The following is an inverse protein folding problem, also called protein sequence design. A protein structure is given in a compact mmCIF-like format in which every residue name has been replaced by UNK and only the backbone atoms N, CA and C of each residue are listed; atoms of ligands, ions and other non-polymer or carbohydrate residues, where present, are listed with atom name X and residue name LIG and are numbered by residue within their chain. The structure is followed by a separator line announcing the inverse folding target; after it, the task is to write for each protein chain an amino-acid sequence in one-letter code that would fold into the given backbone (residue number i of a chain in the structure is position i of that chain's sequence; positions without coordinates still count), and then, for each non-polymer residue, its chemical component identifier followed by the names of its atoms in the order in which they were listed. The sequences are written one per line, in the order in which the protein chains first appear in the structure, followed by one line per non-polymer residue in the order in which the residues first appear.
data_IF_872189829378
#
_entry.id   IF_872189829378
#
_cell.length_a   1.000
_cell.length_b   1.000
_cell.length_c   1.000
_cell.angle_alpha   90.00
_cell.angle_beta   90.00
_cell.angle_gamma   90.00
#
_symmetry.space_group_name_H-M   'P 1'
#
loop_
_entity.id
_entity.type
_entity.pdbx_description
1 polymer ?
#
# COMPACT_ATOMS: atom_id res chain seq x y z
N UNK A 1 -25.15 17.00 3.29
CA UNK A 1 -26.14 16.10 3.13
C UNK A 1 -25.80 14.85 3.81
N UNK A 2 -26.78 15.03 4.79
CA UNK A 2 -26.61 13.47 5.76
C UNK A 2 -27.12 12.51 5.20
N UNK A 3 -26.27 11.59 4.76
CA UNK A 3 -26.56 10.06 3.69
C UNK A 3 -26.39 9.07 4.83
N UNK A 4 -27.19 8.40 5.12
CA UNK A 4 -27.63 7.77 6.95
C UNK A 4 -26.41 6.09 5.88
N UNK A 5 -25.60 5.75 6.52
CA UNK A 5 -24.84 4.43 5.93
C UNK A 5 -25.81 3.61 6.28
N UNK A 6 -26.29 2.60 5.58
CA UNK A 6 -26.70 1.25 6.17
C UNK A 6 -25.94 0.30 6.94
N UNK A 7 -27.14 -0.35 7.65
CA UNK A 7 -26.59 -1.52 8.71
C UNK A 7 -25.80 -2.50 7.98
N UNK A 8 -25.10 -3.21 8.38
CA UNK A 8 -24.40 -4.06 7.87
C UNK A 8 -25.59 -5.42 8.38
N UNK A 9 -25.14 -6.77 7.70
CA UNK A 9 -26.34 -7.73 7.61
C UNK A 9 -25.32 -8.44 8.73
N UNK A 10 -26.15 -9.43 9.47
CA UNK A 10 -25.69 -10.03 10.55
C UNK A 10 -25.21 -11.73 9.81
N UNK A 11 -24.09 -12.09 10.13
CA UNK A 11 -23.26 -13.40 9.84
C UNK A 11 -23.88 -14.49 11.08
N UNK A 12 -24.58 -15.84 10.58
CA UNK A 12 -24.64 -16.95 11.48
C UNK A 12 -23.58 -17.47 12.23
N UNK A 13 -23.45 -17.93 13.47
CA UNK A 13 -22.81 -18.18 14.50
C UNK A 13 -22.33 -19.88 13.73
N UNK A 14 -21.04 -20.13 13.59
CA UNK A 14 -20.89 -21.92 13.18
C UNK A 14 -20.71 -22.25 14.39
N UNK A 15 -20.58 -23.40 14.65
CA UNK A 15 -20.95 -24.23 15.88
C UNK A 15 -19.49 -24.47 16.12
N UNK A 16 -18.94 -24.02 17.05
CA UNK A 16 -17.84 -25.00 17.63
C UNK A 16 -18.37 -26.34 18.06
N UNK A 17 -17.26 -27.13 17.59
CA UNK A 17 -16.69 -28.60 17.37
C UNK A 17 -15.65 -28.68 18.51
N UNK A 18 -16.07 -29.18 19.96
CA UNK A 18 -15.18 -29.50 20.85
C UNK A 18 -14.42 -30.66 20.88
N UNK A 19 -13.22 -30.17 21.22
CA UNK A 19 -12.18 -31.17 20.94
C UNK A 19 -11.46 -30.61 22.10
N UNK A 20 -11.82 -31.97 23.44
CA UNK A 20 -10.90 -31.78 24.55
C UNK A 20 -9.68 -32.64 24.71
N UNK A 21 -8.41 -32.59 25.06
CA UNK A 21 -7.35 -32.79 25.52
C UNK A 21 -6.61 -32.05 26.77
N UNK A 22 -6.84 -32.97 28.14
CA UNK A 22 -5.63 -32.88 29.33
C UNK A 22 -4.47 -32.91 28.54
N UNK A 23 -3.69 -31.88 29.54
CA UNK A 23 -2.21 -32.04 29.55
C UNK A 23 -2.08 -30.83 30.56
N UNK A 24 -1.82 -31.13 31.74
CA UNK A 24 -1.20 -30.42 33.02
C UNK A 24 0.80 -30.53 32.95
N UNK A 25 1.15 -29.33 33.51
CA UNK A 25 2.38 -29.44 33.78
C UNK A 25 3.22 -28.17 34.25
N UNK A 26 3.57 -27.38 35.16
CA UNK A 26 4.51 -26.75 35.88
C UNK A 26 5.15 -25.61 35.31
N UNK A 27 4.30 -24.49 36.46
CA UNK A 27 5.44 -23.31 35.97
C UNK A 27 6.92 -23.33 36.35
N UNK A 28 7.44 -22.16 35.97
CA UNK A 28 8.83 -21.84 36.68
C UNK A 28 8.39 -20.10 36.68
N UNK A 29 8.56 -19.18 37.57
CA UNK A 29 8.71 -18.08 37.76
C UNK A 29 10.19 -17.67 37.28
N UNK A 30 9.89 -16.79 36.05
CA UNK A 30 11.58 -15.93 35.67
C UNK A 30 11.26 -14.26 36.88
N UNK A 31 12.44 -14.37 37.05
CA UNK A 31 12.69 -12.59 38.12
C UNK A 31 12.72 -11.51 37.32
N UNK A 32 12.07 -10.42 37.73
CA UNK A 32 11.91 -8.99 36.73
C UNK A 32 13.48 -8.23 37.13
N UNK A 33 14.18 -8.35 35.62
CA UNK A 33 14.77 -7.17 36.03
C UNK A 33 14.63 -6.17 35.19
N UNK A 34 14.54 -4.92 36.06
CA UNK A 34 14.46 -3.19 35.79
C UNK A 34 16.00 -3.02 35.03
N UNK A 35 15.75 -2.63 34.23
CA UNK A 35 16.92 -2.49 33.33
C UNK A 35 16.99 -1.24 32.48
N UNK A 36 17.31 0.56 32.51
CA UNK A 36 17.22 1.79 32.39
C UNK A 36 17.54 1.49 30.96
N UNK A 37 16.09 1.87 30.37
CA UNK A 37 16.23 3.59 29.63
C UNK A 37 17.19 3.65 28.34
N UNK A 38 16.94 2.54 27.37
CA UNK A 38 17.49 2.59 26.16
C UNK A 38 16.44 3.85 25.51
N UNK A 39 16.78 4.75 25.57
CA UNK A 39 15.81 5.97 23.92
C UNK A 39 15.09 5.31 23.27
N UNK A 40 13.95 4.95 22.67
CA UNK A 40 13.19 5.06 22.06
C UNK A 40 13.71 5.75 20.77
N UNK A 41 14.42 5.70 19.57
CA UNK A 41 14.30 6.61 19.11
C UNK A 41 13.52 7.01 18.17
N UNK A 42 12.86 8.06 18.08
CA UNK A 42 11.64 8.73 17.44
C UNK A 42 11.63 7.45 16.50
N UNK A 43 10.66 6.95 16.15
CA UNK A 43 10.15 6.70 14.70
C UNK A 43 9.55 7.33 14.01
N UNK A 44 9.83 7.11 12.37
CA UNK A 44 9.15 8.58 11.43
C UNK A 44 8.11 8.90 12.36
N UNK A 45 7.69 10.35 13.03
CA UNK A 45 6.72 10.78 13.09
C UNK A 45 5.64 10.02 12.23
N UNK A 46 4.73 9.65 13.39
CA UNK A 46 3.31 9.28 12.87
C UNK A 46 2.46 9.97 12.05
N UNK A 47 2.47 9.46 10.81
CA UNK A 47 1.37 10.70 10.07
C UNK A 47 0.10 10.39 10.56
N UNK A 48 -0.66 9.77 11.26
CA UNK A 48 -1.82 9.88 12.02
C UNK A 48 -1.73 10.04 13.33
N UNK A 49 -2.60 11.00 13.27
CA UNK A 49 -3.21 11.08 14.50
C UNK A 49 -4.53 10.44 14.89
N UNK A 50 -4.83 9.72 16.36
CA UNK A 50 -6.09 9.20 16.69
C UNK A 50 -6.63 9.77 17.92
N UNK A 51 -7.88 10.02 17.47
CA UNK A 51 -9.00 10.59 18.86
C UNK A 51 -9.74 9.91 19.05
N UNK A 52 -10.74 9.53 20.15
CA UNK A 52 -11.94 8.86 20.57
C UNK A 52 -13.07 9.63 20.84
N UNK A 53 -14.02 8.98 20.17
CA UNK A 53 -15.30 9.10 20.77
C UNK A 53 -15.85 8.03 21.55
N UNK A 54 -15.50 8.39 22.48
CA UNK A 54 -15.86 7.17 24.00
C UNK A 54 -16.33 8.47 24.99
N UNK A 55 -17.50 9.04 24.67
CA UNK A 55 -18.03 9.91 25.51
C UNK A 55 -18.00 8.55 27.66
N UNK A 56 -17.66 9.28 27.91
CA UNK A 56 -17.23 8.89 29.62
C UNK A 56 -16.56 7.63 29.90
N UNK A 57 -15.54 7.43 28.64
CA UNK A 57 -14.86 6.70 28.90
C UNK A 57 -14.83 5.37 29.26
N UNK A 58 -15.78 4.79 28.46
CA UNK A 58 -16.80 3.29 28.69
C UNK A 58 -15.64 2.20 28.74
N UNK A 59 -14.53 2.92 26.95
CA UNK A 59 -14.24 1.40 26.66
C UNK A 59 -12.49 2.06 26.67
N UNK A 60 -11.98 3.62 28.29
CA UNK A 60 -10.92 3.60 28.54
C UNK A 60 -9.68 2.74 28.87
N UNK A 61 -9.97 1.37 28.97
CA UNK A 61 -9.49 0.43 29.43
C UNK A 61 -8.45 0.08 27.77
N UNK A 62 -8.75 0.42 26.82
CA UNK A 62 -8.40 -0.25 25.60
C UNK A 62 -8.16 1.14 24.79
N UNK A 63 -8.15 2.26 25.03
CA UNK A 63 -8.04 3.29 24.58
C UNK A 63 -5.83 2.62 23.96
N UNK A 64 -4.97 2.62 25.07
CA UNK A 64 -3.87 2.67 24.70
C UNK A 64 -3.67 1.63 23.93
N UNK A 65 -4.18 0.59 23.70
CA UNK A 65 -4.18 -1.34 23.52
C UNK A 65 -4.69 -0.39 21.55
N UNK A 66 -5.80 -0.33 21.31
CA UNK A 66 -6.46 0.86 20.38
C UNK A 66 -5.23 1.24 19.32
N UNK A 67 -4.61 2.47 20.24
CA UNK A 67 -3.62 3.62 19.78
C UNK A 67 -2.64 3.29 19.07
N UNK A 68 -1.87 2.38 20.11
CA UNK A 68 -0.58 1.59 19.48
C UNK A 68 -0.82 1.19 18.26
N UNK A 69 -1.73 0.06 17.98
CA UNK A 69 -1.90 -1.04 16.79
C UNK A 69 -2.56 -0.15 15.58
N UNK A 70 -3.31 1.11 16.03
CA UNK A 70 -3.86 1.84 15.22
C UNK A 70 -2.73 3.02 14.03
N UNK A 71 -1.96 3.55 15.08
CA UNK A 71 -0.90 4.39 14.84
C UNK A 71 -0.12 3.20 13.74
N UNK A 72 0.20 2.13 14.36
CA UNK A 72 1.21 0.93 13.72
C UNK A 72 0.54 0.50 12.02
N UNK A 73 -0.51 0.40 12.17
CA UNK A 73 -1.95 0.16 10.88
C UNK A 73 -1.38 1.22 9.71
N UNK A 74 -1.64 2.58 10.27
CA UNK A 74 -1.59 3.47 9.71
C UNK A 74 -0.64 3.64 8.60
N UNK A 75 0.65 3.67 9.34
CA UNK A 75 2.36 4.07 9.28
C UNK A 75 2.24 2.90 8.20
N UNK A 76 1.84 1.49 7.73
CA UNK A 76 1.99 0.36 7.12
C UNK A 76 1.43 0.87 5.87
N UNK A 77 0.06 1.22 5.98
CA UNK A 77 -0.41 1.72 4.63
C UNK A 77 0.20 2.93 3.80
N UNK A 78 0.61 4.20 5.21
CA UNK A 78 1.10 5.36 4.37
C UNK A 78 2.29 5.51 3.73
N UNK A 79 3.06 4.40 4.27
CA UNK A 79 4.41 4.30 3.40
C UNK A 79 4.21 3.73 2.27
N UNK A 80 3.04 3.75 1.47
CA UNK A 80 2.94 2.85 0.43
C UNK A 80 2.80 4.08 -0.61
N UNK A 81 2.37 5.62 -0.49
CA UNK A 81 2.16 6.73 -1.05
C UNK A 81 2.58 8.39 -0.65
N UNK A 82 3.31 7.80 0.28
CA UNK A 82 4.25 9.11 0.83
C UNK A 82 5.73 8.55 0.67
N UNK A 83 6.90 9.69 0.02
CA UNK A 83 7.68 9.48 0.47
C UNK A 83 8.54 9.66 1.80
N UNK A 84 9.52 9.25 2.41
CA UNK A 84 10.18 8.98 3.45
C UNK A 84 10.15 10.56 4.11
N UNK A 85 9.28 10.15 5.29
CA UNK A 85 9.71 12.26 5.73
C UNK A 85 8.80 13.08 5.35
N UNK A 86 7.92 12.67 4.63
CA UNK A 86 6.43 13.37 4.37
C UNK A 86 5.64 13.47 5.56
N UNK A 87 5.18 15.07 6.08
CA UNK A 87 4.09 14.90 7.06
C UNK A 87 2.90 15.06 6.24
N UNK A 88 1.74 13.99 6.46
CA UNK A 88 0.22 13.69 6.47
C UNK A 88 -0.02 13.63 7.77
N UNK A 89 -1.16 14.54 8.64
CA UNK A 89 -1.37 13.64 9.77
C UNK A 89 -3.33 14.14 9.48
N UNK A 90 -3.39 12.37 9.04
CA UNK A 90 -4.84 11.82 9.08
C UNK A 90 -4.78 11.95 10.13
N UNK A 91 -6.43 12.37 10.73
CA UNK A 91 -7.07 12.48 11.91
C UNK A 91 -7.92 11.60 11.74
N UNK A 92 -7.66 9.51 12.61
CA UNK A 92 -8.90 9.02 12.55
C UNK A 92 -9.00 9.02 14.33
N UNK A 93 -10.72 9.12 13.69
CA UNK A 93 -11.63 8.80 14.98
C UNK A 93 -12.10 7.58 15.23
N UNK A 94 -11.69 6.77 16.29
CA UNK A 94 -12.09 6.02 16.94
C UNK A 94 -13.61 6.05 17.80
N UNK A 95 -14.72 5.53 17.29
CA UNK A 95 -15.68 4.66 17.72
C UNK A 95 -15.84 3.64 18.35
N UNK A 96 -17.18 3.33 19.17
CA UNK A 96 -17.81 2.28 19.78
C UNK A 96 -18.89 2.11 19.76
N UNK A 97 -19.96 0.75 18.84
CA UNK A 97 -21.01 0.83 19.10
C UNK A 97 -21.43 -0.44 19.28
N UNK A 98 -22.79 -0.92 18.93
CA UNK A 98 -23.02 -2.29 19.36
C UNK A 98 -22.85 -3.66 18.09
N UNK A 99 -22.19 -3.19 16.86
CA UNK A 99 -21.76 -4.25 16.32
C UNK A 99 -20.72 -5.44 16.66
N UNK A 100 -21.17 -6.54 15.95
CA UNK A 100 -19.97 -7.85 16.17
C UNK A 100 -19.07 -7.77 15.29
N UNK A 101 -18.73 -6.53 14.61
CA UNK A 101 -17.10 -6.75 13.16
C UNK A 101 -16.84 -5.01 13.86
N UNK A 102 -15.70 -4.73 13.53
CA UNK A 102 -15.33 -3.18 12.93
C UNK A 102 -16.03 -2.58 11.43
N UNK A 103 -15.90 -1.48 11.65
CA UNK A 103 -16.02 -0.89 9.93
C UNK A 103 -15.28 0.61 10.11
N UNK A 104 -15.07 0.68 8.74
CA UNK A 104 -14.17 1.94 8.43
C UNK A 104 -14.32 2.77 7.10
N UNK A 105 -14.20 4.10 7.42
CA UNK A 105 -14.72 5.18 5.87
C UNK A 105 -14.07 6.11 6.54
N UNK A 106 -13.73 7.04 4.98
CA UNK A 106 -13.70 8.51 5.40
C UNK A 106 -14.28 9.25 5.14
N UNK A 107 -14.58 10.34 6.50
CA UNK A 107 -15.79 11.25 7.26
C UNK A 107 -16.28 11.67 5.78
N UNK A 108 -15.58 12.12 5.16
CA UNK A 108 -16.09 13.07 3.48
C UNK A 108 -15.63 12.22 2.26
N UNK A 109 -16.46 12.65 1.49
CA UNK A 109 -15.62 12.46 0.11
C UNK A 109 -15.42 13.63 -0.60
N UNK A 110 -14.77 13.82 -1.81
CA UNK A 110 -14.28 15.29 -2.46
C UNK A 110 -14.85 14.64 -3.89
N UNK A 111 -15.46 15.52 -4.52
CA UNK A 111 -16.20 15.73 -5.60
C UNK A 111 -14.90 15.99 -6.62
N UNK A 112 -14.50 14.53 -7.61
CA UNK A 112 -13.70 14.37 -8.88
C UNK A 112 -14.11 15.52 -10.32
N UNK A 113 -15.21 15.33 -10.21
CA UNK A 113 -16.18 15.57 -11.26
C UNK A 113 -17.12 14.67 -12.12
N UNK A 114 -17.87 15.22 -12.82
CA UNK A 114 -19.37 14.21 -13.89
C UNK A 114 -18.34 12.80 -14.42
N UNK A 115 -18.99 12.02 -14.05
CA UNK A 115 -19.12 10.61 -14.84
C UNK A 115 -19.48 10.23 -16.09
N UNK A 116 -19.37 9.00 -16.96
CA UNK A 116 -19.64 8.68 -18.13
C UNK A 116 -21.16 9.01 -18.24
N UNK A 117 -22.40 8.73 -17.39
CA UNK A 117 -23.21 8.41 -17.36
C UNK A 117 -24.46 9.35 -16.83
N UNK A 118 -23.45 10.72 -16.69
CA UNK A 118 -24.22 11.77 -15.58
C UNK A 118 -24.16 11.61 -14.60
N UNK A 119 -23.62 10.66 -14.03
CA UNK A 119 -23.17 10.39 -11.79
C UNK A 119 -22.25 11.56 -12.13
N UNK A 120 -22.13 12.42 -10.46
CA UNK A 120 -21.09 12.78 -9.89
C UNK A 120 -20.10 11.90 -9.68
N UNK A 121 -18.68 12.11 -9.62
CA UNK A 121 -17.87 11.34 -9.04
C UNK A 121 -17.52 11.98 -8.35
N UNK A 122 -16.86 10.55 -6.94
CA UNK A 122 -16.21 11.28 -5.78
C UNK A 122 -15.26 10.42 -5.34
N UNK A 123 -14.01 11.12 -4.91
CA UNK A 123 -12.81 10.05 -4.25
C UNK A 123 -13.37 10.08 -2.57
N UNK A 124 -12.96 9.05 -1.62
CA UNK A 124 -13.02 8.87 -0.28
C UNK A 124 -11.67 10.48 -0.36
N UNK A 125 -12.19 10.81 0.54
CA UNK A 125 -11.50 12.49 1.55
C UNK A 125 -10.35 12.18 1.56
N UNK A 126 -9.84 10.76 2.77
CA UNK A 126 -9.04 10.65 2.68
C UNK A 126 -7.38 9.98 1.82
N UNK A 127 -8.29 9.61 0.87
CA UNK A 127 -6.88 9.54 -0.28
C UNK A 127 -6.78 10.97 -0.94
N UNK A 128 -8.41 11.52 -1.05
CA UNK A 128 -7.86 12.98 -1.95
C UNK A 128 -6.66 13.80 -0.84
N UNK A 129 -6.82 13.86 0.42
CA UNK A 129 -5.86 14.36 0.97
C UNK A 129 -4.62 14.23 1.49
N UNK A 130 -4.51 12.49 1.30
CA UNK A 130 -2.63 11.94 0.54
C UNK A 130 -2.34 11.93 -0.61
N UNK A 131 -3.20 12.09 -1.62
CA UNK A 131 -3.02 12.78 -2.95
C UNK A 131 -2.38 14.28 -3.08
N UNK A 132 -2.93 15.35 -2.19
CA UNK A 132 -3.11 16.34 -2.88
C UNK A 132 -2.70 17.74 -1.74
N UNK A 133 -2.47 16.67 -0.52
CA UNK A 133 -2.19 17.44 0.61
C UNK A 133 -2.92 18.80 1.14
N UNK A 134 -4.21 18.72 0.71
CA UNK A 134 -5.29 19.32 1.42
C UNK A 134 -6.18 18.47 2.06
N UNK A 135 -6.61 18.98 2.86
CA UNK A 135 -7.62 18.40 3.88
C UNK A 135 -9.08 18.89 3.22
N UNK A 136 -10.03 18.19 2.85
CA UNK A 136 -11.38 18.58 2.88
C UNK A 136 -12.56 19.03 3.79
N UNK A 137 -11.90 18.50 4.87
CA UNK A 137 -13.15 18.50 5.83
C UNK A 137 -12.65 19.48 7.14
N UNK A 138 -11.74 19.92 7.08
CA UNK A 138 -10.72 21.00 7.78
C UNK A 138 -10.59 20.31 9.85
N UNK A 139 -10.51 20.51 10.49
CA UNK A 139 -10.27 20.15 11.56
C UNK A 139 -10.54 19.25 12.21
N UNK A 140 -11.98 18.55 11.25
CA UNK A 140 -12.49 17.05 12.02
C UNK A 140 -11.75 15.71 11.27
N UNK A 141 -12.10 14.93 11.74
CA UNK A 141 -11.28 13.41 11.41
C UNK A 141 -11.61 13.23 9.99
N UNK A 142 -10.54 12.82 9.08
CA UNK A 142 -10.60 11.87 7.63
C UNK A 142 -11.34 10.73 7.82
N UNK A 143 -11.28 10.31 8.97
CA UNK A 143 -11.67 8.56 8.97
C UNK A 143 -12.21 8.59 10.42
N UNK A 144 -13.11 7.81 9.84
CA UNK A 144 -13.95 7.14 10.94
C UNK A 144 -13.59 5.14 11.05
N UNK A 145 -13.62 5.01 12.28
CA UNK A 145 -13.72 3.13 12.43
C UNK A 145 -14.22 3.70 13.82
N UNK A 146 -14.84 2.37 13.60
CA UNK A 146 -15.75 2.26 15.24
C UNK A 146 -15.25 0.28 15.30
N UNK A 147 -15.42 -0.12 16.36
CA UNK A 147 -15.20 -0.85 16.88
C UNK A 147 -16.91 -1.27 17.51
N UNK A 148 -16.81 -3.05 17.12
CA UNK A 148 -18.29 -3.36 17.77
C UNK A 148 -17.79 -3.81 19.28
N UNK A 149 -19.04 -3.46 19.83
CA UNK A 149 -18.49 -3.30 21.35
C UNK A 149 -19.55 -5.10 22.19
N UNK A 150 -20.05 -5.70 21.27
CA UNK A 150 -20.91 -6.83 21.57
C UNK A 150 -19.92 -8.18 21.87
N UNK A 151 -18.82 -7.98 22.66
CA UNK A 151 -17.97 -8.88 22.67
C UNK A 151 -16.90 -9.03 21.44
N UNK A 152 -16.82 -8.18 20.36
CA UNK A 152 -15.68 -8.34 19.73
C UNK A 152 -14.85 -7.80 20.33
N UNK A 153 -14.82 -6.14 20.76
CA UNK A 153 -13.81 -5.51 21.27
C UNK A 153 -12.83 -6.51 22.50
N UNK A 154 -14.20 -6.97 22.98
CA UNK A 154 -13.51 -7.45 24.32
C UNK A 154 -13.01 -8.96 24.48
N UNK A 155 -13.31 -9.56 23.45
CA UNK A 155 -13.07 -11.17 24.01
C UNK A 155 -12.40 -11.69 21.99
N UNK A 156 -13.08 -10.90 20.96
CA UNK A 156 -12.44 -11.61 20.05
C UNK A 156 -11.44 -10.94 19.68
N UNK A 157 -10.66 -9.48 19.73
CA UNK A 157 -9.49 -8.69 19.65
C UNK A 157 -8.33 -9.59 20.20
N UNK A 158 -6.92 -9.30 19.22
CA UNK A 158 -6.25 -9.29 19.75
C UNK A 158 -5.09 -8.55 19.14
N UNK A 159 -4.82 -7.59 20.72
CA UNK A 159 -3.80 -6.36 20.70
C UNK A 159 -2.33 -6.86 20.17
N UNK A 160 -1.52 -6.86 19.06
CA UNK A 160 -0.04 -7.19 19.10
C UNK A 160 0.53 -6.13 19.97
N UNK A 161 1.63 -6.10 21.11
CA UNK A 161 2.17 -5.37 21.62
C UNK A 161 3.41 -4.71 21.30
N UNK A 162 3.82 -5.27 20.22
CA UNK A 162 4.56 -4.38 18.90
C UNK A 162 4.54 -4.78 17.58
N UNK A 163 2.91 -4.15 17.28
CA UNK A 163 2.64 -4.31 15.94
C UNK A 163 3.42 -4.11 14.82
N UNK A 164 4.62 -2.98 15.09
CA UNK A 164 5.33 -2.65 13.83
C UNK A 164 6.17 -4.12 13.46
N UNK A 165 6.63 -4.79 14.29
CA UNK A 165 7.74 -5.97 13.94
C UNK A 165 6.58 -7.49 13.26
N UNK A 166 5.61 -6.87 14.27
CA UNK A 166 5.03 -8.38 13.43
C UNK A 166 5.33 -9.87 14.01
N UNK A 167 5.63 -10.31 14.94
CA UNK A 167 6.60 -11.13 15.10
C UNK A 167 6.07 -12.45 15.93
N UNK A 168 5.08 -11.75 16.87
CA UNK A 168 4.50 -12.36 18.12
C UNK A 168 3.05 -13.50 17.70
N UNK A 169 3.34 -14.52 17.56
CA UNK A 169 2.37 -15.37 17.02
C UNK A 169 0.63 -14.52 17.29
N UNK A 170 -0.15 -14.82 16.58
CA UNK A 170 -1.46 -14.28 17.23
C UNK A 170 -2.29 -15.30 17.59
N UNK A 171 -2.52 -15.07 18.86
CA UNK A 171 -3.44 -16.46 19.94
C UNK A 171 -4.16 -17.16 18.97
N UNK A 172 -4.46 -18.75 18.45
CA UNK A 172 -5.55 -19.25 17.70
C UNK A 172 -7.19 -18.84 18.38
N UNK A 173 -7.15 -18.12 18.96
CA UNK A 173 -8.78 -17.90 19.36
C UNK A 173 -9.10 -16.65 19.09
N UNK A 174 -8.27 -15.78 18.45
CA UNK A 174 -8.49 -14.17 18.71
C UNK A 174 -8.21 -13.88 17.08
N UNK A 175 -8.62 -12.59 16.72
CA UNK A 175 -8.86 -12.12 15.46
C UNK A 175 -7.34 -11.15 15.64
N UNK A 176 -6.84 -10.87 14.52
CA UNK A 176 -5.52 -9.98 14.42
C UNK A 176 -5.92 -8.61 14.90
N UNK A 177 -6.02 -7.77 15.61
CA UNK A 177 -6.41 -6.46 15.59
C UNK A 177 -5.82 -5.25 14.58
N UNK A 178 -4.50 -5.70 14.33
CA UNK A 178 -3.79 -4.65 13.73
C UNK A 178 -4.31 -5.30 12.09
N UNK A 179 -4.55 -6.61 11.39
CA UNK A 179 -5.02 -6.77 10.57
C UNK A 179 -6.42 -6.15 10.13
N UNK A 180 -7.36 -5.79 11.29
CA UNK A 180 -8.67 -5.52 11.14
C UNK A 180 -8.42 -3.87 10.86
N UNK A 181 -8.02 -3.22 11.80
CA UNK A 181 -7.05 -1.73 11.19
C UNK A 181 -7.00 -1.77 10.09
N UNK A 182 -6.16 -2.59 9.58
CA UNK A 182 -5.63 -2.27 8.19
C UNK A 182 -6.68 -2.22 7.33
N UNK A 183 -7.83 -3.39 7.06
CA UNK A 183 -9.17 -3.64 6.79
C UNK A 183 -9.63 -2.42 6.28
N UNK A 184 -9.93 -2.10 7.63
CA UNK A 184 -11.05 -0.66 7.42
C UNK A 184 -10.46 0.91 7.34
N UNK A 185 -8.78 0.38 7.38
CA UNK A 185 -7.88 1.75 6.39
C UNK A 185 -7.91 1.63 5.35
N UNK A 186 -8.25 0.28 4.53
CA UNK A 186 -8.47 0.32 3.16
C UNK A 186 -9.81 0.81 2.74
N UNK A 187 -11.03 0.31 3.35
CA UNK A 187 -12.16 1.11 3.11
C UNK A 187 -11.77 2.77 3.58
N UNK A 188 -11.64 2.73 4.09
CA UNK A 188 -11.39 4.41 4.04
C UNK A 188 -10.28 5.13 3.11
N UNK A 189 -9.94 4.67 2.33
CA UNK A 189 -8.48 4.92 1.07
C UNK A 189 -9.45 4.68 -0.01
N UNK A 190 -10.47 3.69 -0.02
CA UNK A 190 -10.68 3.61 -1.77
C UNK A 190 -11.90 2.24 -1.72
N UNK A 191 -11.28 1.48 -0.99
CA UNK A 191 -12.49 0.56 -0.95
C UNK A 191 -13.86 0.08 -0.56
N UNK A 192 -14.49 1.12 -1.24
CA UNK A 192 -15.85 1.97 -0.55
C UNK A 192 -16.48 2.70 -1.85
N UNK A 193 -17.89 2.08 -1.45
CA UNK A 193 -18.86 2.66 -2.75
C UNK A 193 -20.16 2.97 -2.31
N UNK A 194 -20.97 3.43 -3.43
CA UNK A 194 -22.73 3.20 -3.57
C UNK A 194 -23.05 2.86 -4.49
N UNK A 195 -22.54 1.64 -5.16
CA UNK A 195 -23.31 0.88 -6.01
C UNK A 195 -24.51 0.12 -5.40
N UNK A 196 -25.76 0.16 -6.01
CA UNK A 196 -26.71 -0.82 -5.23
C UNK A 196 -26.39 -1.90 -5.98
N UNK A 197 -26.32 -2.82 -4.87
CA UNK A 197 -25.42 -4.10 -5.29
C UNK A 197 -26.44 -5.29 -5.55
N UNK A 198 -27.71 -4.91 -6.14
CA UNK A 198 -29.09 -5.75 -7.10
C UNK A 198 -28.88 -5.20 -8.27
N UNK A 199 -28.56 -4.21 -8.57
CA UNK A 199 -28.99 -3.19 -10.08
C UNK A 199 -27.26 -3.21 -10.63
N UNK A 200 -26.40 -3.35 -9.79
CA UNK A 200 -24.58 -3.40 -10.00
C UNK A 200 -24.86 -1.46 -10.83
N UNK A 201 -25.77 -0.99 -10.30
CA UNK A 201 -25.70 0.75 -10.17
C UNK A 201 -25.50 1.73 -9.61
N UNK A 202 -24.60 2.90 -10.05
CA UNK A 202 -24.92 3.96 -8.90
C UNK A 202 -25.90 4.82 -9.16
N UNK A 203 -26.47 5.53 -7.74
CA UNK A 203 -27.27 6.26 -8.49
C UNK A 203 -27.07 8.24 -9.04
N UNK A 204 -27.64 8.98 -8.91
CA UNK A 204 -26.91 10.35 -9.13
C UNK A 204 -25.42 10.75 -8.79
N UNK A 205 -24.48 9.55 -7.87
CA UNK A 205 -23.33 9.78 -7.07
C UNK A 205 -22.83 8.79 -7.76
N UNK A 206 -21.36 8.64 -7.61
CA UNK A 206 -20.51 7.07 -7.68
C UNK A 206 -19.23 7.66 -6.79
N UNK A 207 -18.37 6.47 -6.60
CA UNK A 207 -17.35 6.55 -6.22
C UNK A 207 -16.07 6.12 -7.08
N UNK A 208 -15.14 6.87 -7.22
CA UNK A 208 -13.93 6.34 -8.08
C UNK A 208 -13.80 4.58 -7.96
N UNK A 209 -13.85 3.97 -7.03
CA UNK A 209 -14.07 2.71 -6.53
C UNK A 209 -15.36 2.38 -7.77
N UNK A 210 -16.38 2.71 -7.49
CA UNK A 210 -17.79 1.87 -8.57
C UNK A 210 -18.07 2.36 -10.11
N UNK A 211 -16.77 3.75 -10.45
CA UNK A 211 -16.80 3.90 -11.88
C UNK A 211 -15.75 2.53 -12.24
N UNK A 212 -15.05 1.68 -11.64
CA UNK A 212 -14.42 0.51 -11.76
C UNK A 212 -14.96 -0.84 -11.24
N UNK A 213 -16.48 -0.94 -10.90
CA UNK A 213 -16.88 -2.09 -10.50
C UNK A 213 -18.04 -2.50 -11.67
N UNK A 214 -18.18 -3.52 -12.12
CA UNK A 214 -18.96 -4.35 -13.66
C UNK A 214 -18.79 -5.33 -13.17
N UNK A 215 -19.79 -6.14 -14.43
CA UNK A 215 -20.25 -7.58 -14.71
C UNK A 215 -19.24 -7.64 -16.16
N UNK A 216 -18.19 -8.83 -16.03
CA UNK A 216 -17.47 -9.21 -17.21
C UNK A 216 -18.00 -10.41 -18.06
N UNK A 217 -18.13 -10.11 -19.21
CA UNK A 217 -18.47 -11.27 -20.39
C UNK A 217 -17.50 -12.21 -20.01
N UNK A 218 -18.12 -13.75 -19.73
CA UNK A 218 -16.89 -14.88 -20.21
C UNK A 218 -17.13 -15.25 -18.80
N UNK A 219 -16.93 -14.47 -17.55
CA UNK A 219 -17.09 -15.19 -16.27
C UNK A 219 -18.66 -16.15 -15.92
N UNK A 220 -18.06 -17.08 -15.06
CA UNK A 220 -18.45 -18.11 -14.80
C UNK A 220 -19.72 -17.75 -13.78
N UNK A 221 -19.77 -17.02 -13.25
CA UNK A 221 -20.38 -17.20 -12.18
C UNK A 221 -21.87 -15.51 -12.21
N UNK A 222 -21.45 -14.75 -13.38
CA UNK A 222 -22.49 -13.53 -13.11
C UNK A 222 -22.10 -12.45 -12.14
N UNK A 223 -20.94 -12.55 -11.41
CA UNK A 223 -20.61 -11.76 -10.58
C UNK A 223 -19.91 -10.91 -10.81
N UNK A 224 -20.10 -9.35 -9.75
CA UNK A 224 -19.10 -8.40 -10.01
C UNK A 224 -17.37 -8.34 -9.95
N UNK A 225 -16.93 -7.45 -10.95
CA UNK A 225 -15.69 -7.76 -10.85
C UNK A 225 -14.67 -6.09 -11.10
N UNK A 226 -14.22 -6.21 -10.03
CA UNK A 226 -13.48 -4.67 -10.32
C UNK A 226 -12.52 -4.83 -11.25
N UNK A 227 -12.72 -3.57 -12.31
CA UNK A 227 -12.10 -3.05 -13.69
C UNK A 227 -10.94 -2.34 -14.07
N UNK A 228 -10.38 -2.23 -12.68
CA UNK A 228 -9.19 -1.05 -12.99
C UNK A 228 -8.17 -1.95 -13.75
N UNK A 229 -7.46 -0.77 -14.24
CA UNK A 229 -6.51 -1.73 -15.70
C UNK A 229 -4.77 -2.24 -14.63
N UNK A 230 -4.74 -1.51 -13.59
CA UNK A 230 -3.22 -2.04 -12.79
C UNK A 230 -3.47 -3.08 -11.80
N UNK A 231 -4.69 -3.20 -11.40
CA UNK A 231 -5.39 -4.17 -10.62
C UNK A 231 -5.56 -5.42 -11.52
N UNK A 232 -6.09 -5.33 -12.82
CA UNK A 232 -6.42 -6.44 -13.71
C UNK A 232 -4.97 -7.02 -14.26
N UNK A 233 -3.95 -6.19 -14.54
CA UNK A 233 -3.11 -6.70 -14.82
C UNK A 233 -1.91 -7.24 -14.23
N UNK A 234 -1.73 -6.56 -12.74
CA UNK A 234 -1.51 -7.59 -12.06
C UNK A 234 -2.39 -9.36 -11.63
N UNK A 235 -3.66 -8.97 -11.64
CA UNK A 235 -4.37 -10.52 -10.97
C UNK A 235 -4.65 -11.18 -12.47
N UNK A 236 -3.84 -11.00 -13.40
CA UNK A 236 -3.87 -11.67 -14.76
C UNK A 236 -5.65 -11.76 -15.27
N UNK A 237 -6.73 -10.53 -15.11
CA UNK A 237 -7.80 -10.23 -15.61
C UNK A 237 -8.79 -9.57 -15.19
N UNK A 238 -10.10 -9.46 -14.48
CA UNK A 238 -10.78 -8.65 -14.08
C UNK A 238 -10.88 -9.72 -12.81
N UNK A 239 -10.76 -8.54 -11.43
CA UNK A 239 -10.50 -8.78 -9.91
C UNK A 239 -12.03 -9.56 -9.48
N UNK A 240 -12.19 -10.09 -9.22
CA UNK A 240 -13.21 -10.90 -8.56
C UNK A 240 -13.75 -10.51 -7.38
N UNK A 241 -15.50 -9.53 -7.25
CA UNK A 241 -15.73 -9.41 -5.98
C UNK A 241 -16.62 -9.79 -5.04
N UNK A 242 -16.52 -9.92 -4.22
CA UNK A 242 -17.24 -10.94 -2.88
C UNK A 242 -18.50 -10.45 -3.37
N UNK A 243 -19.50 -11.61 -3.54
CA UNK A 243 -20.81 -11.31 -3.84
C UNK A 243 -21.94 -11.40 -2.87
N UNK A 244 -22.04 -10.02 -3.13
CA UNK A 244 -23.31 -9.48 -2.25
C UNK A 244 -22.76 -8.35 -1.52
N UNK A 245 -21.68 -8.53 -1.64
CA UNK A 245 -20.52 -7.36 -0.83
C UNK A 245 -19.08 -7.17 -1.51
N UNK A 246 -19.76 -6.18 -2.45
CA UNK A 246 -18.87 -5.82 -3.68
C UNK A 246 -17.39 -4.94 -3.55
N UNK A 247 -17.47 -4.21 -2.24
CA UNK A 247 -16.37 -2.92 -1.95
C UNK A 247 -15.22 -4.41 -1.36
N UNK A 248 -15.27 -5.54 -1.20
CA UNK A 248 -14.23 -6.47 -0.92
C UNK A 248 -13.75 -7.69 -2.05
N UNK A 249 -12.82 -8.64 -1.68
CA UNK A 249 -12.38 -9.49 -2.40
C UNK A 249 -12.74 -10.85 -2.41
N UNK A 250 -13.03 -11.68 -3.03
CA UNK A 250 -12.82 -13.41 -2.61
C UNK A 250 -14.25 -13.58 -2.24
N UNK A 251 -14.48 -15.17 -2.53
CA UNK A 251 -15.94 -15.71 -2.91
C UNK A 251 -15.74 -17.22 -2.10
N UNK A 252 -16.38 -17.93 -1.54
CA UNK A 252 -16.26 -19.42 -1.06
C UNK A 252 -15.96 -20.58 -2.67
N UNK A 253 -15.42 -21.00 -2.29
CA UNK A 253 -15.06 -22.47 -3.28
C UNK A 253 -16.18 -22.83 -3.28
N UNK A 254 -16.40 -22.91 -4.96
CA UNK A 254 -15.78 -22.56 -5.83
C UNK A 254 -16.17 -21.48 -7.02
N UNK A 255 -16.26 -19.91 -5.86
CA UNK A 255 -16.97 -19.19 -6.80
C UNK A 255 -15.56 -18.65 -7.05
N UNK A 256 -15.61 -17.75 -7.91
CA UNK A 256 -14.39 -16.91 -8.48
C UNK A 256 -13.86 -16.13 -7.53
N UNK A 257 -12.47 -16.25 -7.49
CA UNK A 257 -11.41 -15.00 -6.80
C UNK A 257 -11.40 -16.05 -5.54
N UNK A 258 -11.66 -17.27 -5.41
CA UNK A 258 -11.92 -18.19 -3.57
C UNK A 258 -10.37 -18.31 -3.45
N UNK A 259 -9.18 -17.77 -4.24
CA UNK A 259 -8.09 -17.81 -3.65
C UNK A 259 -7.30 -16.63 -3.49
N UNK A 260 -8.62 -15.47 -3.26
CA UNK A 260 -8.24 -13.97 -2.50
C UNK A 260 -8.75 -14.55 -1.06
N UNK A 261 -9.18 -15.63 -0.63
CA UNK A 261 -9.91 -15.30 0.92
C UNK A 261 -8.53 -15.59 1.53
N UNK A 262 -7.62 -15.26 1.55
CA UNK A 262 -5.95 -14.49 2.28
C UNK A 262 -5.83 -13.01 2.17
N UNK A 263 -6.70 -12.65 1.20
CA UNK A 263 -5.78 -11.36 1.05
C UNK A 263 -6.87 -10.39 2.11
N UNK A 264 -6.00 -9.58 2.63
CA UNK A 264 -6.69 -8.44 3.74
C UNK A 264 -7.75 -8.24 3.36
N UNK A 265 -8.00 -7.39 2.35
CA UNK A 265 -9.62 -7.18 1.82
C UNK A 265 -10.55 -7.94 1.38
N UNK A 266 -10.66 -9.15 1.75
CA UNK A 266 -11.60 -10.01 1.86
C UNK A 266 -12.78 -10.00 2.61
N UNK A 267 -13.53 -10.22 1.75
CA UNK A 267 -14.97 -10.15 2.36
C UNK A 267 -15.74 -11.17 3.20
N UNK A 268 -15.22 -12.18 3.79
CA UNK A 268 -16.34 -13.09 4.07
C UNK A 268 -15.79 -13.50 5.83
N UNK A 269 -14.19 -13.38 5.77
CA UNK A 269 -13.85 -14.05 7.09
C UNK A 269 -12.40 -13.99 7.16
N UNK A 270 -12.07 -13.44 8.34
CA UNK A 270 -10.75 -12.97 9.16
C UNK A 270 -10.37 -14.71 10.34
N UNK A 271 -9.35 -15.00 9.92
CA UNK A 271 -9.10 -16.66 10.28
C UNK A 271 -8.55 -16.52 11.71
N UNK A 272 -9.03 -16.78 12.70
CA UNK A 272 -8.52 -16.61 14.36
C UNK A 272 -7.31 -16.98 14.49
N UNK A 273 -5.88 -16.49 14.68
CA UNK A 273 -4.64 -16.82 14.91
C UNK A 273 -3.64 -16.21 13.18
N UNK A 274 -4.54 -15.81 12.35
CA UNK A 274 -3.52 -15.16 11.05
C UNK A 274 -3.43 -14.10 11.04
N UNK A 275 -2.54 -14.02 10.46
CA UNK A 275 -2.07 -12.47 9.97
C UNK A 275 -2.63 -11.96 8.91
N UNK A 276 -3.37 -11.04 8.31
CA UNK A 276 -3.34 -10.45 7.14
C UNK A 276 -2.25 -9.08 6.48
N UNK A 277 -1.86 -8.97 5.47
CA UNK A 277 -1.52 -8.11 5.23
C UNK A 277 -1.79 -7.20 3.85
N UNK A 278 -0.98 -6.02 3.47
CA UNK A 278 -1.51 -5.01 2.24
C UNK A 278 -1.25 -5.88 1.26
N UNK A 279 -1.76 -6.41 0.51
CA UNK A 279 -1.10 -7.21 -0.90
C UNK A 279 -0.71 -6.10 -2.15
N UNK A 280 0.04 -6.88 -3.26
CA UNK A 280 -0.05 -5.74 -4.11
C UNK A 280 -0.87 -5.17 -4.63
N UNK A 281 -2.18 -6.71 -4.88
CA UNK A 281 -3.57 -6.48 -5.55
C UNK A 281 -4.01 -5.31 -4.84
N UNK A 282 -3.99 -4.81 -3.53
CA UNK A 282 -4.49 -4.11 -2.42
C UNK A 282 -4.13 -2.60 -3.49
N UNK A 283 -2.71 -2.54 -3.11
CA UNK A 283 -2.29 -1.07 -4.04
C UNK A 283 -2.41 -1.18 -5.39
N UNK A 284 -2.43 -1.92 -5.93
CA UNK A 284 -2.91 -1.64 -7.36
C UNK A 284 -4.32 -1.56 -7.85
N UNK A 285 -5.07 -1.68 -6.69
CA UNK A 285 -6.35 -1.28 -6.91
C UNK A 285 -6.90 -0.04 -6.01
N UNK A 286 -6.30 0.19 -5.16
CA UNK A 286 -5.96 2.21 -4.83
C UNK A 286 -5.44 2.79 -5.95
N UNK A 287 -4.30 2.37 -6.67
CA UNK A 287 -3.99 3.01 -7.61
C UNK A 287 -4.98 3.47 -8.63
N UNK A 288 -5.49 2.11 -9.00
CA UNK A 288 -6.81 2.63 -10.00
C UNK A 288 -7.90 3.81 -9.64
N UNK A 289 -8.03 3.49 -8.48
CA UNK A 289 -8.81 4.98 -7.98
C UNK A 289 -8.28 6.24 -7.64
N UNK A 290 -7.09 6.43 -7.86
CA UNK A 290 -6.71 7.90 -8.18
C UNK A 290 -5.66 7.84 -6.70
N UNK A 291 -5.37 7.10 -6.02
CA UNK A 291 -4.38 7.24 -4.63
C UNK A 291 -3.25 6.73 -5.81
N UNK A 292 -2.24 7.49 -5.82
CA UNK A 292 -0.64 7.51 -6.64
C UNK A 292 -0.02 6.59 -5.66
N UNK A 293 0.57 5.65 -5.33
CA UNK A 293 1.70 4.98 -5.28
C UNK A 293 3.11 5.57 -5.45
N UNK A 294 3.69 6.16 -3.60
CA UNK A 294 5.06 6.74 -3.99
C UNK A 294 5.91 5.67 -5.13
N UNK A 295 6.89 6.70 -5.93
CA UNK A 295 7.74 6.06 -6.36
C UNK A 295 9.06 5.54 -5.40
N UNK A 296 9.21 4.48 -6.21
CA UNK A 296 10.94 3.82 -5.19
C UNK A 296 11.66 4.60 -5.48
N UNK A 297 12.01 4.96 -4.03
CA UNK A 297 13.01 6.04 -4.40
C UNK A 297 14.06 4.78 -4.05
N UNK A 298 15.11 4.98 -4.96
CA UNK A 298 16.37 4.14 -4.95
C UNK A 298 17.50 4.46 -3.89
N UNK A 299 17.11 3.27 -3.31
CA UNK A 299 18.09 3.41 -1.62
C UNK A 299 19.60 4.02 -2.25
N UNK A 300 20.27 4.73 -1.41
CA UNK A 300 21.32 5.76 -1.59
C UNK A 300 22.50 4.44 -1.95
N UNK A 301 22.19 3.23 -1.17
CA UNK A 301 23.39 2.29 -1.52
C UNK A 301 22.93 1.47 -2.83
N UNK A 302 22.08 1.93 -3.22
CA UNK A 302 21.89 0.98 -4.76
C UNK A 302 22.20 2.64 -6.25
N UNK A 303 22.32 3.36 -5.76
CA UNK A 303 22.11 4.82 -6.15
C UNK A 303 24.15 4.70 -6.72
N UNK A 304 24.78 4.49 -5.05
CA UNK A 304 26.15 4.79 -4.74
C UNK A 304 26.75 3.65 -5.38
N UNK A 305 25.96 1.93 -5.51
CA UNK A 305 26.87 1.00 -6.32
C UNK A 305 26.84 1.30 -7.74
N UNK A 306 25.23 1.70 -8.29
CA UNK A 306 25.16 2.16 -9.74
C UNK A 306 26.68 3.48 -10.41
N UNK A 307 26.61 4.40 -9.08
CA UNK A 307 28.25 5.49 -9.13
C UNK A 307 29.30 4.79 -9.15
N UNK A 308 29.45 3.83 -8.90
CA UNK A 308 30.54 3.40 -8.23
C UNK A 308 31.13 1.96 -9.34
N UNK A 309 29.89 1.75 -10.09
CA UNK A 309 29.61 1.03 -11.25
C UNK A 309 30.03 1.59 -12.82
N UNK A 310 29.56 2.75 -12.88
CA UNK A 310 29.84 3.52 -13.86
C UNK A 310 31.40 4.07 -13.91
N UNK A 311 31.88 4.37 -12.49
CA UNK A 311 32.79 4.85 -12.41
C UNK A 311 34.19 4.11 -12.52
N UNK A 312 34.22 2.56 -12.09
CA UNK A 312 34.28 1.92 -12.71
C UNK A 312 34.90 1.21 -14.08
N UNK A 313 33.34 0.93 -14.89
CA UNK A 313 33.46 1.42 -16.13
C UNK A 313 34.48 2.30 -17.17
N UNK A 314 34.19 3.83 -16.29
CA UNK A 314 34.81 4.52 -17.15
C UNK A 314 36.38 4.59 -16.92
N UNK A 315 36.99 4.45 -15.83
CA UNK A 315 38.14 3.47 -15.83
C UNK A 315 38.66 2.96 -16.66
N UNK A 316 38.34 1.82 -16.46
CA UNK A 316 38.45 0.48 -17.38
C UNK A 316 38.33 0.80 -18.93
N UNK A 317 37.39 1.80 -19.30
CA UNK A 317 37.71 2.15 -20.81
C UNK A 317 38.97 3.20 -20.85
N UNK A 318 39.16 3.80 -20.64
CA UNK A 318 40.02 4.78 -19.83
C UNK A 318 41.47 3.94 -20.19
N UNK A 319 41.67 2.91 -19.38
CA UNK A 319 42.82 2.12 -19.08
C UNK A 319 43.00 1.09 -21.04
N UNK A 320 42.07 0.76 -21.62
CA UNK A 320 42.05 0.06 -22.94
C UNK A 320 41.99 1.18 -24.00
N UNK A 321 42.08 2.07 -23.73
CA UNK A 321 42.75 3.64 -24.84
C UNK A 321 43.87 3.62 -24.30
N UNK A 322 44.69 2.38 -24.65
CA UNK A 322 46.35 2.65 -24.46
C UNK A 322 46.89 4.10 -24.58
N UNK A 323 48.19 4.72 -24.06
CA UNK A 323 48.02 6.12 -24.46
C UNK A 323 48.53 6.34 -26.14
N UNK A 324 47.80 7.05 -26.19
CA UNK A 324 48.12 7.58 -27.38
C UNK A 324 49.38 8.07 -27.73
N UNK A 325 49.97 7.38 -28.71
CA UNK A 325 51.45 7.77 -29.52
C UNK A 325 52.00 8.63 -29.82
N UNK A 326 52.69 9.70 -28.54
CA UNK A 326 53.41 10.76 -29.20
C UNK A 326 53.86 10.37 -30.66
N UNK A 327 53.11 11.77 -31.49
CA UNK A 327 53.53 11.54 -32.73
C UNK A 327 55.43 11.68 -32.76
N UNK A 328 55.53 10.79 -33.16
CA UNK A 328 57.29 10.38 -33.66
C UNK A 328 57.85 11.15 -34.17
N UNK A 329 59.16 11.88 -33.38
CA UNK A 329 60.12 13.20 -34.05
C UNK A 329 60.68 12.29 -35.40
N UNK A 330 60.45 13.12 -36.36
CA UNK A 330 61.04 12.59 -37.34
C UNK A 330 62.94 12.96 -37.85
N UNK A 331 63.17 11.66 -38.13
CA UNK A 331 64.71 11.76 -38.25
C UNK A 331 65.10 12.30 -39.44
N UNK A 332 65.64 13.29 -39.46
CA UNK A 332 66.84 13.60 -40.90
C UNK A 332 67.42 12.42 -41.36
N UNK A 333 67.34 11.79 -42.59
CA UNK A 333 68.28 10.72 -43.15
C UNK A 333 68.85 11.96 -44.11
N UNK A 334 70.50 12.24 -44.01
CA UNK A 334 71.31 12.66 -45.11
C UNK A 334 71.89 11.66 -46.13
N UNK A 335 71.37 11.75 -47.31
CA UNK A 335 71.74 10.83 -48.58
C UNK A 335 72.52 11.88 -49.56
N UNK A 336 73.84 11.16 -49.98
CA UNK A 336 75.25 11.37 -50.27
C UNK A 336 74.94 12.19 -51.45
N UNK A 337 76.17 12.88 -51.89
CA UNK A 337 76.40 13.29 -53.32
C UNK A 337 76.38 12.57 -54.51
N UNK A 338 75.67 13.12 -55.49
CA UNK A 338 76.22 12.15 -56.85
C UNK A 338 77.60 12.83 -57.57
N UNK A 339 78.04 12.10 -57.87
CA UNK A 339 79.33 12.50 -58.72
C UNK A 339 78.86 13.44 -59.79
N UNK A 340 79.77 14.16 -60.41
CA UNK A 340 79.46 15.18 -61.55
C UNK A 340 79.81 14.52 -63.31
N UNK A 341 78.67 14.79 -64.27
CA UNK A 341 78.86 14.91 -65.32
C UNK A 341 78.49 14.54 -66.56
N UNK A 342 77.73 15.37 -67.22
CA UNK A 342 77.80 15.22 -68.63
C UNK A 342 77.11 16.73 -69.00
N UNK A 343 77.77 17.53 -69.91
CA UNK A 343 78.24 18.79 -70.51
C UNK A 343 76.21 18.87 -71.55
N UNK A 344 75.32 19.98 -72.19
CA UNK A 344 75.40 20.80 -73.02
C UNK A 344 74.54 19.92 -73.90
N UNK A 345 73.92 20.76 -75.05
CA UNK A 345 73.81 22.52 -75.29
C UNK A 345 72.27 22.90 -75.21
N UNK A 346 72.40 24.07 -75.18
CA UNK A 346 71.46 25.64 -75.03
C UNK A 346 70.64 25.20 -76.33
N UNK A 347 69.74 26.01 -76.33
CA UNK A 347 69.18 27.10 -77.33
C UNK A 347 67.94 27.93 -76.77
N UNK A 348 68.00 28.80 -77.03
CA UNK A 348 67.38 29.94 -76.67
C UNK A 348 65.44 30.34 -77.36
N UNK A 349 65.65 31.79 -76.66
CA UNK A 349 64.63 32.56 -76.53
C UNK A 349 63.81 32.63 -77.78
N UNK A 350 62.28 32.59 -77.96
CA UNK A 350 61.81 34.22 -77.84
C UNK A 350 60.38 34.09 -77.28
N UNK A 351 60.11 35.51 -76.61
CA UNK A 351 58.85 36.11 -77.01
C UNK A 351 57.70 35.43 -76.39
#
# INVERSE_FOLDING_TARGET
MNLHLHPTCPWLPVAAATLASLGAGLGLAAPALAGEGAGVGAGPASAIEVIFNDPGAVYGAWHADIERVALAAGADWLRHFLPPGATPVLTLRIGFDGQATASGASVVSHLVGPGTDGQWVYAQGAAYELQTGLDPNGAEADIDITFGTAGYLQHELWFDPVPLLRNTPVPAGQTDAYSVLQHELGHALGFNGWLDVATATAGAAASTFDMLVGAHPGQPDGGLYFLGAAAMALYGGPVPLTAGNYAHLGNWAPGSGSELLPDLMNGLVFYRGTRYTISPLNLAMLQDTGLPLAAAVPEPATAALWLAGLLALALWLQHRRGPAGLPGAARSSAHRPPSPGRLQPAHRCSA
#
